data_IF_361211768000
#
_entry.id   IF_361211768000
#
_cell.length_a   1.000
_cell.length_b   1.000
_cell.length_c   1.000
_cell.angle_alpha   90.00
_cell.angle_beta   90.00
_cell.angle_gamma   90.00
#
_symmetry.space_group_name_H-M   'P 1'
#
loop_
_entity.id
_entity.type
_entity.pdbx_description
1 polymer ?
#
# COMPACT_ATOMS: atom_id res chain seq x y z
N UNK A 1 7.27 58.35 -70.30
CA UNK A 1 6.19 57.48 -70.84
C UNK A 1 6.08 56.52 -69.53
N UNK A 2 4.80 55.97 -69.05
CA UNK A 2 3.49 57.33 -69.29
C UNK A 2 2.46 56.01 -68.95
N UNK A 3 1.73 55.35 -68.37
CA UNK A 3 0.84 56.69 -67.43
C UNK A 3 -0.06 56.08 -66.27
N UNK A 4 0.04 56.85 -65.18
CA UNK A 4 -1.49 56.92 -64.11
C UNK A 4 -1.87 55.46 -63.23
N UNK A 5 -2.70 55.58 -62.18
CA UNK A 5 -3.65 56.89 -61.66
C UNK A 5 -4.09 56.22 -60.27
N UNK A 6 -3.20 57.43 -58.99
CA UNK A 6 -4.75 58.42 -58.18
C UNK A 6 -5.57 57.63 -57.64
N UNK A 7 -5.43 57.96 -56.02
CA UNK A 7 -6.30 57.64 -55.36
C UNK A 7 -7.76 57.85 -54.93
N UNK A 8 -8.46 57.55 -54.19
CA UNK A 8 -9.28 58.20 -53.29
C UNK A 8 -9.98 57.84 -51.77
N UNK A 9 -10.50 58.80 -51.40
CA UNK A 9 -10.44 59.02 -49.53
C UNK A 9 -11.88 59.12 -49.80
N UNK A 10 -12.78 58.41 -48.56
CA UNK A 10 -13.98 59.11 -47.88
C UNK A 10 -14.28 57.86 -46.68
N UNK A 11 -15.07 58.61 -45.84
CA UNK A 11 -15.09 59.77 -44.42
C UNK A 11 -16.75 59.87 -44.72
N UNK A 12 -17.27 59.72 -43.86
CA UNK A 12 -18.72 60.55 -43.17
C UNK A 12 -18.26 59.77 -41.59
N UNK A 13 -18.67 60.91 -40.84
CA UNK A 13 -19.78 61.87 -40.47
C UNK A 13 -20.46 60.61 -39.21
N UNK A 14 -20.28 60.77 -37.83
CA UNK A 14 -20.97 61.77 -36.82
C UNK A 14 -22.30 61.88 -36.14
N UNK A 15 -22.29 61.77 -35.17
CA UNK A 15 -22.86 61.74 -34.16
C UNK A 15 -22.86 60.55 -33.02
N UNK A 16 -22.22 61.21 -31.79
CA UNK A 16 -22.13 62.20 -30.63
C UNK A 16 -23.25 62.37 -29.78
N UNK A 17 -23.31 61.71 -28.53
CA UNK A 17 -24.06 62.50 -26.91
C UNK A 17 -22.79 61.25 -25.97
N UNK A 18 -22.33 62.11 -25.34
CA UNK A 18 -22.47 63.30 -24.24
C UNK A 18 -23.16 62.48 -22.95
N UNK A 19 -22.58 62.30 -21.74
CA UNK A 19 -21.79 63.24 -21.29
C UNK A 19 -20.80 62.83 -19.99
N UNK A 20 -19.49 62.62 -19.81
CA UNK A 20 -18.98 63.27 -19.17
C UNK A 20 -19.10 63.26 -17.09
N UNK A 21 -18.03 62.39 -16.86
CA UNK A 21 -17.63 62.67 -15.59
C UNK A 21 -18.19 62.62 -13.97
N UNK A 22 -18.19 61.89 -13.24
CA UNK A 22 -17.96 62.07 -11.72
C UNK A 22 -16.86 61.07 -11.43
N UNK A 23 -15.91 61.39 -10.38
CA UNK A 23 -14.83 60.40 -9.87
C UNK A 23 -15.09 60.24 -8.34
N UNK A 24 -15.34 59.02 -8.14
CA UNK A 24 -15.99 58.26 -7.19
C UNK A 24 -14.64 58.52 -5.82
N UNK A 25 -15.32 58.22 -4.56
CA UNK A 25 -13.90 59.02 -3.38
C UNK A 25 -13.39 57.64 -2.94
N UNK A 26 -11.91 58.12 -2.14
CA UNK A 26 -11.19 57.15 -1.84
C UNK A 26 -12.05 56.16 -0.71
N UNK A 27 -12.37 54.97 -0.52
CA UNK A 27 -12.50 53.84 -0.02
C UNK A 27 -11.48 53.42 1.04
N UNK A 28 -11.45 54.74 2.16
CA UNK A 28 -10.76 54.30 3.82
C UNK A 28 -11.31 53.64 4.60
N UNK A 29 -11.94 52.01 3.92
CA UNK A 29 -12.91 51.32 4.97
C UNK A 29 -11.89 50.17 5.62
N UNK A 30 -12.03 49.86 6.87
CA UNK A 30 -12.26 48.70 7.21
C UNK A 30 -11.33 47.69 7.02
N UNK A 31 -10.20 47.52 7.77
CA UNK A 31 -9.11 45.92 8.42
C UNK A 31 -10.10 45.22 8.95
N UNK A 32 -10.58 44.45 8.43
CA UNK A 32 -11.73 43.05 9.11
C UNK A 32 -11.75 42.30 7.92
N UNK A 33 -11.21 41.41 7.50
CA UNK A 33 -11.38 39.75 6.99
C UNK A 33 -10.68 39.01 7.65
N UNK A 34 -11.35 38.46 8.61
CA UNK A 34 -10.44 37.32 9.48
C UNK A 34 -10.62 36.45 8.00
N UNK A 35 -9.87 35.56 8.25
CA UNK A 35 -9.37 35.19 6.90
C UNK A 35 -10.47 33.90 6.08
N UNK A 36 -11.33 33.77 5.90
CA UNK A 36 -12.33 32.74 5.20
C UNK A 36 -12.02 31.92 5.08
N UNK A 37 -12.22 31.14 6.08
CA UNK A 37 -11.88 29.16 5.88
C UNK A 37 -12.47 28.90 4.47
N UNK A 38 -12.14 27.97 3.81
CA UNK A 38 -12.18 27.18 2.39
C UNK A 38 -13.29 26.52 2.78
N UNK A 39 -14.46 26.75 2.35
CA UNK A 39 -16.07 25.82 2.06
C UNK A 39 -15.75 24.04 1.87
N UNK A 40 -14.83 24.03 1.45
CA UNK A 40 -14.48 22.45 1.25
C UNK A 40 -12.91 22.24 1.58
N UNK A 41 -12.19 20.86 1.11
CA UNK A 41 -11.11 20.57 1.41
C UNK A 41 -10.47 20.22 0.11
N UNK A 42 -9.26 21.26 0.36
CA UNK A 42 -7.90 21.75 -0.66
C UNK A 42 -7.94 20.29 -1.91
N UNK A 43 -8.04 19.05 -0.90
CA UNK A 43 -7.52 17.97 -1.67
C UNK A 43 -8.01 16.88 -1.19
N UNK A 44 -8.34 15.72 -1.77
CA UNK A 44 -9.38 14.54 -1.26
C UNK A 44 -8.34 13.46 -1.62
N UNK A 45 -7.63 12.83 -0.77
CA UNK A 45 -6.58 11.83 -0.54
C UNK A 45 -7.38 10.30 -0.10
N UNK A 46 -7.02 9.71 -0.99
CA UNK A 46 -7.66 8.37 -0.52
C UNK A 46 -6.83 7.28 0.28
N UNK A 47 -7.48 6.34 0.92
CA UNK A 47 -6.49 5.29 1.79
C UNK A 47 -7.67 4.40 1.97
N UNK A 48 -6.96 3.02 2.33
CA UNK A 48 -7.30 1.83 2.20
C UNK A 48 -6.58 1.64 3.59
N UNK A 49 -7.40 1.24 4.52
CA UNK A 49 -6.84 0.36 5.70
C UNK A 49 -7.27 -1.29 5.46
N UNK A 50 -6.08 -1.70 5.65
CA UNK A 50 -6.40 -2.97 5.95
C UNK A 50 -5.72 -3.47 6.79
N UNK A 51 -6.82 -4.08 8.09
CA UNK A 51 -6.15 -4.67 9.37
C UNK A 51 -6.35 -6.21 8.73
N UNK A 52 -5.12 -6.87 9.28
CA UNK A 52 -4.79 -8.19 8.92
C UNK A 52 -6.00 -9.41 9.04
N UNK A 53 -5.62 -10.46 8.38
CA UNK A 53 -6.46 -11.51 8.46
C UNK A 53 -7.92 -11.43 8.73
N UNK A 54 -8.67 -11.93 9.19
CA UNK A 54 -10.18 -11.99 10.33
C UNK A 54 -10.90 -13.37 9.92
N UNK A 55 -10.58 -14.00 9.38
CA UNK A 55 -10.91 -15.63 9.27
C UNK A 55 -10.79 -16.34 10.47
N UNK A 56 -11.04 -17.80 9.79
CA UNK A 56 -10.91 -18.87 11.14
C UNK A 56 -9.89 -20.16 10.55
N UNK A 57 -8.59 -20.60 11.04
CA UNK A 57 -7.80 -21.77 10.75
C UNK A 57 -9.03 -23.27 10.30
N UNK A 58 -9.46 -23.10 9.25
CA UNK A 58 -10.40 -24.20 9.34
C UNK A 58 -9.78 -25.37 8.23
N UNK A 59 -10.55 -26.44 8.51
CA UNK A 59 -9.86 -27.48 7.28
C UNK A 59 -11.12 -28.15 6.77
N UNK A 60 -11.24 -28.50 5.80
CA UNK A 60 -10.26 -29.01 4.93
C UNK A 60 -9.87 -27.73 3.95
N UNK A 61 -8.24 -27.88 3.33
CA UNK A 61 -7.91 -26.45 2.58
C UNK A 61 -8.74 -26.60 1.48
N UNK A 62 -9.55 -27.41 0.67
CA UNK A 62 -9.91 -27.67 -0.61
C UNK A 62 -12.15 -26.53 -0.66
N UNK A 63 -12.24 -26.74 1.37
CA UNK A 63 -13.29 -25.64 1.01
C UNK A 63 -12.77 -24.40 1.74
N UNK A 64 -11.72 -24.72 2.37
CA UNK A 64 -11.33 -23.03 3.47
C UNK A 64 -10.04 -22.50 2.77
N UNK A 65 -9.36 -22.29 2.26
CA UNK A 65 -8.49 -22.28 1.65
C UNK A 65 -8.08 -20.92 1.31
N UNK A 66 -7.08 -20.40 0.95
CA UNK A 66 -6.78 -19.01 -0.08
C UNK A 66 -6.10 -19.46 -1.10
N UNK A 67 -5.75 -18.52 -2.18
CA UNK A 67 -4.84 -18.62 -3.30
C UNK A 67 -5.79 -19.13 -4.30
N UNK A 68 -6.70 -19.27 -4.73
CA UNK A 68 -7.73 -20.15 -6.01
C UNK A 68 -6.97 -20.41 -7.12
N UNK A 69 -6.56 -21.28 -7.29
CA UNK A 69 -6.08 -21.35 -8.46
C UNK A 69 -7.20 -22.23 -9.65
N UNK A 70 -7.03 -21.42 -11.00
CA UNK A 70 -8.39 -21.43 -11.48
C UNK A 70 -7.67 -22.31 -12.77
N UNK A 71 -6.83 -22.84 -12.87
CA UNK A 71 -5.94 -24.09 -13.12
C UNK A 71 -6.65 -25.58 -13.09
N UNK A 72 -6.12 -25.68 -11.58
CA UNK A 72 -6.32 -26.86 -11.12
C UNK A 72 -7.43 -26.93 -10.11
N UNK A 73 -8.46 -25.68 -10.43
CA UNK A 73 -10.10 -25.58 -9.64
C UNK A 73 -9.74 -26.00 -8.00
N UNK A 74 -8.39 -25.28 -7.30
CA UNK A 74 -8.27 -26.05 -6.09
C UNK A 74 -7.56 -24.39 -5.15
N UNK A 75 -7.78 -24.77 -3.70
CA UNK A 75 -6.65 -23.39 -2.84
C UNK A 75 -5.62 -24.38 -2.87
N UNK A 76 -4.50 -23.31 -3.61
CA UNK A 76 -3.12 -23.57 -3.03
C UNK A 76 -2.47 -23.47 -1.69
N UNK A 77 -2.98 -22.23 -1.13
CA UNK A 77 -2.85 -22.73 0.32
C UNK A 77 -3.46 -22.64 1.59
N UNK A 78 -3.33 -22.90 2.75
CA UNK A 78 -4.13 -22.74 3.36
C UNK A 78 -4.61 -21.45 4.14
N UNK A 79 -6.33 -20.93 4.70
CA UNK A 79 -6.37 -19.82 5.35
C UNK A 79 -5.44 -19.56 6.48
N UNK A 80 -4.44 -18.18 5.94
CA UNK A 80 -3.41 -17.69 7.50
C UNK A 80 -4.89 -16.47 8.45
N UNK A 81 -4.91 -17.59 9.16
CA UNK A 81 -5.94 -16.72 10.20
C UNK A 81 -5.36 -15.78 10.92
N UNK A 82 -4.11 -15.41 11.27
CA UNK A 82 -3.11 -14.52 11.37
C UNK A 82 -2.48 -15.11 13.15
N UNK A 83 -1.50 -14.55 13.80
CA UNK A 83 -0.76 -14.90 14.59
C UNK A 83 -2.17 -14.96 15.82
N UNK A 84 -1.49 -15.87 17.40
CA UNK A 84 -2.18 -15.98 18.47
C UNK A 84 -1.59 -16.36 19.41
N UNK A 85 -1.43 -15.36 20.61
CA UNK A 85 -0.74 -15.54 21.76
C UNK A 85 -1.89 -15.39 23.26
N UNK A 86 -1.93 -16.72 23.81
CA UNK A 86 -2.97 -16.73 24.85
C UNK A 86 -4.04 -16.73 24.07
N UNK A 87 -5.08 -15.85 24.80
CA UNK A 87 -6.63 -15.29 24.64
C UNK A 87 -6.20 -13.97 23.13
N UNK A 88 -4.97 -13.44 23.31
CA UNK A 88 -5.27 -12.17 22.13
C UNK A 88 -4.70 -12.84 20.99
N UNK A 89 -5.67 -12.52 20.11
CA UNK A 89 -5.47 -12.75 18.59
C UNK A 89 -5.16 -11.63 18.02
N UNK A 90 -4.35 -11.96 16.50
CA UNK A 90 -4.14 -10.59 15.58
C UNK A 90 -4.90 -10.40 15.01
N UNK A 91 -5.84 -11.22 14.18
CA UNK A 91 -6.94 -10.41 13.76
C UNK A 91 -8.15 -9.27 14.31
N UNK A 92 -7.83 -9.51 15.55
CA UNK A 92 -8.91 -8.80 16.55
C UNK A 92 -8.24 -7.69 16.92
N UNK A 93 -7.29 -7.40 17.37
CA UNK A 93 -6.01 -6.55 17.78
C UNK A 93 -6.20 -5.39 16.76
N UNK A 94 -5.88 -6.02 15.70
CA UNK A 94 -5.84 -5.01 14.59
C UNK A 94 -6.78 -4.54 13.63
N UNK A 95 -8.23 -4.76 13.57
CA UNK A 95 -9.19 -4.89 13.52
C UNK A 95 -9.60 -3.51 14.17
N UNK A 96 -9.68 -3.33 15.63
CA UNK A 96 -10.14 -2.80 16.72
C UNK A 96 -9.13 -1.42 16.35
N UNK A 97 -7.73 -1.54 16.26
CA UNK A 97 -7.00 0.20 15.57
C UNK A 97 -7.20 0.19 14.60
N UNK A 98 -7.65 -0.47 13.34
CA UNK A 98 -8.43 0.05 11.60
C UNK A 98 -9.55 0.85 12.55
N UNK A 99 -10.38 0.56 12.94
CA UNK A 99 -11.63 0.96 13.11
C UNK A 99 -11.27 2.52 13.96
N UNK A 100 -10.51 2.28 14.91
CA UNK A 100 -10.01 3.62 15.49
C UNK A 100 -9.11 4.82 14.78
N UNK A 101 -8.21 4.04 14.09
CA UNK A 101 -7.90 4.63 12.86
C UNK A 101 -8.24 5.67 12.04
N UNK A 102 -9.68 4.50 11.60
CA UNK A 102 -10.80 5.19 10.38
C UNK A 102 -11.56 6.63 11.32
N UNK A 103 -12.08 6.18 12.33
CA UNK A 103 -12.40 7.01 13.11
C UNK A 103 -11.73 8.87 13.50
N UNK A 104 -10.14 8.60 13.30
CA UNK A 104 -9.67 9.94 13.39
C UNK A 104 -9.69 9.90 12.20
N UNK A 105 -9.48 9.31 11.02
CA UNK A 105 -9.20 9.92 9.90
C UNK A 105 -10.75 10.62 9.09
N UNK A 106 -11.68 10.20 9.61
CA UNK A 106 -12.69 10.47 9.06
C UNK A 106 -13.53 11.44 10.10
N UNK A 107 -12.95 12.33 11.06
CA UNK A 107 -12.65 14.23 11.15
C UNK A 107 -12.08 14.97 10.13
N UNK A 108 -11.58 14.41 9.17
CA UNK A 108 -11.10 15.53 8.14
C UNK A 108 -12.39 15.37 6.81
N UNK A 109 -13.47 14.84 7.05
CA UNK A 109 -14.51 14.68 5.66
C UNK A 109 -15.43 15.77 6.21
N UNK A 110 -15.34 16.87 7.48
CA UNK A 110 -16.28 17.90 8.17
C UNK A 110 -15.27 18.96 8.41
N UNK A 111 -15.42 20.28 8.07
CA UNK A 111 -14.85 21.62 8.85
C UNK A 111 -14.68 21.49 10.32
N UNK A 112 -15.80 21.00 10.94
CA UNK A 112 -15.83 20.63 12.62
C UNK A 112 -14.95 19.82 12.71
N UNK A 113 -15.24 18.43 12.65
CA UNK A 113 -13.90 17.07 12.48
C UNK A 113 -13.04 17.87 12.27
N UNK A 114 -12.44 18.39 11.18
CA UNK A 114 -11.06 18.96 11.17
C UNK A 114 -10.81 19.73 11.81
N UNK A 115 -11.39 20.06 12.55
CA UNK A 115 -11.03 21.00 13.62
C UNK A 115 -10.44 20.41 15.12
N UNK A 116 -11.32 19.42 15.37
CA UNK A 116 -10.71 18.51 16.43
C UNK A 116 -9.59 17.48 15.57
N UNK A 117 -9.37 17.21 14.18
CA UNK A 117 -8.29 16.66 13.93
C UNK A 117 -7.00 17.39 14.00
N UNK A 118 -7.35 19.25 13.91
CA UNK A 118 -6.16 19.84 13.72
C UNK A 118 -5.54 20.12 15.59
N UNK A 119 -6.37 19.97 15.89
CA UNK A 119 -6.51 19.73 17.75
C UNK A 119 -4.92 18.55 18.21
N UNK A 120 -5.93 17.75 17.37
CA UNK A 120 -4.18 16.61 17.60
C UNK A 120 -3.15 16.63 16.82
N UNK A 121 -3.59 17.45 15.63
CA UNK A 121 -2.02 17.78 14.81
C UNK A 121 -0.91 18.31 15.75
N UNK A 122 -1.67 19.26 16.53
CA UNK A 122 -0.52 20.08 17.71
C UNK A 122 0.22 19.24 18.27
N UNK A 123 -0.09 18.64 18.83
CA UNK A 123 0.56 17.49 19.32
C UNK A 123 1.94 17.29 18.38
N UNK A 124 1.98 17.04 16.92
CA UNK A 124 3.15 16.97 16.02
C UNK A 124 3.61 18.22 15.84
N UNK A 125 3.29 19.42 15.02
CA UNK A 125 3.24 20.52 14.70
C UNK A 125 3.08 21.32 15.13
N UNK A 126 3.83 22.71 15.04
CA UNK A 126 3.03 24.15 15.52
C UNK A 126 2.22 25.03 14.35
N UNK A 127 2.75 24.34 13.05
CA UNK A 127 2.73 24.81 11.43
C UNK A 127 1.15 25.29 11.47
N UNK A 128 0.33 25.92 11.65
CA UNK A 128 -1.58 25.69 11.20
C UNK A 128 -1.52 24.45 9.97
N UNK A 129 -2.43 23.52 9.59
CA UNK A 129 -2.03 22.55 8.57
C UNK A 129 -3.48 22.85 7.71
N UNK A 130 -3.26 23.03 6.52
CA UNK A 130 -4.59 22.75 5.71
C UNK A 130 -5.76 22.01 5.56
N UNK A 131 -7.20 22.20 5.42
CA UNK A 131 -7.52 20.88 5.05
C UNK A 131 -7.39 20.30 3.99
N UNK A 132 -7.25 19.13 4.23
CA UNK A 132 -7.34 17.93 3.16
C UNK A 132 -8.49 16.89 4.03
N UNK A 133 -8.77 16.26 3.06
CA UNK A 133 -10.31 15.57 3.27
C UNK A 133 -9.47 14.02 3.26
N UNK A 134 -9.13 13.25 3.92
CA UNK A 134 -8.68 11.67 3.92
C UNK A 134 -9.99 10.60 4.22
N UNK A 135 -10.14 10.18 2.76
CA UNK A 135 -11.18 9.46 2.35
C UNK A 135 -10.88 7.61 2.71
N UNK A 136 -11.31 7.34 3.92
CA UNK A 136 -10.94 6.03 4.14
C UNK A 136 -12.05 5.27 4.56
N UNK A 137 -11.44 3.83 3.95
CA UNK A 137 -12.01 2.80 3.62
C UNK A 137 -11.66 1.60 4.62
N UNK A 138 -12.49 0.50 5.36
CA UNK A 138 -11.56 -0.95 5.74
C UNK A 138 -11.52 -1.67 4.67
N UNK A 139 -10.93 -2.52 4.56
CA UNK A 139 -11.39 -3.93 3.92
C UNK A 139 -12.13 -5.00 4.30
N UNK A 140 -12.34 -4.73 5.54
CA UNK A 140 -13.52 -5.69 6.50
C UNK A 140 -13.33 -4.92 8.06
N UNK A 141 -15.07 -5.05 8.56
CA UNK A 141 -15.44 -4.43 9.80
C UNK A 141 -15.86 -5.31 10.69
N UNK A 142 -15.55 -6.70 10.66
CA UNK A 142 -15.87 -7.63 11.50
C UNK A 142 -14.62 -8.94 11.20
N UNK A 143 -14.65 -9.59 12.27
CA UNK A 143 -13.76 -11.14 12.37
C UNK A 143 -15.06 -12.35 11.65
N UNK A 144 -14.65 -13.17 11.61
CA UNK A 144 -15.54 -14.22 11.59
C UNK A 144 -16.24 -14.95 12.48
N UNK A 145 -15.64 -14.68 13.88
CA UNK A 145 -16.47 -14.73 15.09
C UNK A 145 -17.04 -13.91 15.94
N UNK A 146 -17.39 -12.76 14.80
CA UNK A 146 -18.63 -11.82 15.42
C UNK A 146 -19.65 -12.42 14.58
N UNK A 147 -19.88 -12.93 13.42
CA UNK A 147 -20.74 -13.46 12.53
C UNK A 147 -20.93 -14.81 12.66
N UNK A 148 -22.50 -14.91 12.55
CA UNK A 148 -23.26 -16.37 12.16
C UNK A 148 -22.99 -16.26 10.67
N UNK A 149 -22.57 -17.74 10.82
CA UNK A 149 -22.70 -18.00 9.09
C UNK A 149 -23.96 -19.30 9.48
N UNK A 150 -24.28 -19.72 8.08
CA UNK A 150 -25.55 -20.96 7.53
C UNK A 150 -24.29 -22.07 7.24
N UNK A 151 -24.91 -23.09 7.58
CA UNK A 151 -24.06 -24.57 7.09
C UNK A 151 -23.32 -24.59 5.30
N UNK A 152 -24.08 -23.49 4.80
CA UNK A 152 -23.49 -23.48 2.86
C UNK A 152 -22.40 -22.09 2.77
N UNK A 153 -22.49 -21.37 3.72
CA UNK A 153 -21.38 -20.60 3.90
C UNK A 153 -20.27 -20.64 4.24
N UNK A 154 -18.69 -20.02 3.72
CA UNK A 154 -17.63 -20.44 4.21
C UNK A 154 -16.84 -18.93 5.18
N UNK A 155 -16.63 -19.21 6.56
CA UNK A 155 -16.42 -17.96 7.56
C UNK A 155 -15.10 -17.31 6.66
N UNK A 156 -14.40 -18.05 5.93
CA UNK A 156 -12.95 -17.17 5.57
C UNK A 156 -13.52 -16.59 4.23
N UNK A 157 -14.98 -16.85 3.57
CA UNK A 157 -15.11 -16.02 2.31
C UNK A 157 -14.42 -14.81 2.02
N UNK A 158 -14.78 -13.49 2.99
CA UNK A 158 -14.86 -12.41 2.81
C UNK A 158 -13.34 -11.93 3.64
N UNK A 159 -12.70 -12.73 3.36
CA UNK A 159 -11.22 -12.53 4.34
C UNK A 159 -10.90 -13.09 3.50
N UNK A 160 -10.58 -13.65 2.24
CA UNK A 160 -9.30 -14.00 1.47
C UNK A 160 -8.49 -12.98 0.84
N UNK A 161 -7.53 -12.81 0.76
CA UNK A 161 -6.52 -12.02 0.24
C UNK A 161 -6.76 -12.00 -1.40
N UNK A 162 -7.29 -13.00 -2.39
CA UNK A 162 -7.28 -13.67 -3.46
C UNK A 162 -8.30 -13.73 -3.83
N UNK A 163 -9.13 -13.56 -5.35
CA UNK A 163 -10.00 -13.58 -5.57
C UNK A 163 -10.61 -15.76 -5.66
N UNK A 164 -11.98 -15.84 -5.76
CA UNK A 164 -12.18 -17.22 -5.15
C UNK A 164 -14.13 -17.22 -5.26
N UNK A 165 -14.22 -18.67 -6.44
CA UNK A 165 -15.56 -18.88 -6.50
C UNK A 165 -16.79 -18.77 -5.21
N UNK A 166 -17.79 -18.28 -5.60
CA UNK A 166 -18.55 -18.33 -4.72
C UNK A 166 -19.27 -19.71 -4.62
N UNK A 167 -19.72 -20.43 -3.30
CA UNK A 167 -19.66 -22.11 -3.08
C UNK A 167 -20.67 -22.61 -3.95
N UNK A 168 -21.78 -21.59 -4.08
CA UNK A 168 -23.15 -21.47 -5.07
C UNK A 168 -23.48 -21.37 -5.97
N UNK A 169 -23.20 -20.79 -6.33
CA UNK A 169 -23.11 -19.98 -8.30
C UNK A 169 -21.80 -19.93 -8.92
N UNK A 170 -20.53 -20.26 -8.33
CA UNK A 170 -18.94 -20.89 -8.78
C UNK A 170 -18.70 -19.21 -9.32
N UNK A 171 -19.25 -18.19 -9.54
CA UNK A 171 -19.14 -16.90 -10.05
C UNK A 171 -18.04 -16.56 -8.84
N UNK A 172 -16.57 -16.18 -9.55
CA UNK A 172 -15.52 -15.90 -9.06
C UNK A 172 -16.22 -14.60 -7.90
N UNK A 173 -15.57 -13.98 -6.97
CA UNK A 173 -16.14 -13.32 -5.67
C UNK A 173 -14.69 -12.59 -5.84
N UNK A 174 -14.75 -11.17 -5.39
CA UNK A 174 -13.15 -10.28 -5.29
C UNK A 174 -12.72 -10.80 -4.01
N UNK A 175 -11.27 -11.31 -4.14
CA UNK A 175 -10.55 -10.69 -2.39
C UNK A 175 -10.25 -9.74 -1.99
N UNK A 176 -9.45 -9.34 -1.02
CA UNK A 176 -9.15 -8.03 -0.73
C UNK A 176 -8.30 -7.77 -1.64
N UNK A 177 -7.26 -8.03 -2.33
CA UNK A 177 -6.38 -7.21 -3.19
C UNK A 177 -7.42 -6.77 -3.88
N UNK A 178 -8.30 -7.33 -4.94
CA UNK A 178 -9.25 -6.73 -5.85
C UNK A 178 -9.51 -5.77 -5.61
N UNK A 179 -10.70 -5.84 -4.13
CA UNK A 179 -11.13 -5.02 -3.24
C UNK A 179 -10.38 -3.85 -3.47
N UNK A 180 -9.63 -3.61 -2.58
CA UNK A 180 -8.38 -2.41 -2.68
C UNK A 180 -8.16 -2.13 -3.68
N UNK A 181 -7.82 -2.82 -5.01
CA UNK A 181 -7.75 -2.00 -6.35
C UNK A 181 -9.23 -1.53 -7.30
N UNK A 182 -9.87 -1.69 -7.04
CA UNK A 182 -11.41 -1.49 -7.41
C UNK A 182 -11.44 -0.13 -6.43
N UNK A 183 -10.83 -0.10 -5.10
CA UNK A 183 -10.85 1.41 -4.36
C UNK A 183 -10.22 2.46 -5.11
N UNK A 184 -9.18 2.03 -5.99
CA UNK A 184 -8.19 2.99 -6.50
C UNK A 184 -7.37 4.40 -5.16
N UNK A 185 -6.94 3.42 -3.96
CA UNK A 185 -5.76 4.40 -2.92
C UNK A 185 -4.62 4.82 -3.66
N UNK A 186 -4.69 5.84 -3.01
CA UNK A 186 -2.97 6.33 -2.99
C UNK A 186 -2.21 5.78 -2.20
N UNK A 187 -3.12 5.48 -1.24
CA UNK A 187 -2.17 4.65 -0.16
C UNK A 187 -3.26 3.44 0.83
N UNK A 188 -2.29 2.28 0.62
CA UNK A 188 -3.07 1.54 1.56
C UNK A 188 -2.17 0.82 2.97
N UNK A 189 -2.75 0.85 4.17
CA UNK A 189 -2.20 0.71 5.24
C UNK A 189 -2.31 -0.14 6.18
N UNK A 190 -1.34 -1.54 5.42
CA UNK A 190 -2.13 -2.64 6.07
C UNK A 190 -1.60 -2.81 7.82
N UNK A 191 -2.15 -3.14 8.46
CA UNK A 191 -1.75 -3.41 9.45
C UNK A 191 -1.82 -5.49 10.57
N UNK A 192 -0.50 -5.11 10.91
CA UNK A 192 -0.16 -6.80 11.48
C UNK A 192 0.45 -7.33 12.53
N UNK A 193 0.37 -7.98 13.14
CA UNK A 193 0.80 -8.05 14.68
C UNK A 193 2.40 -9.50 14.12
N UNK A 194 3.55 -9.48 14.87
CA UNK A 194 4.34 -10.78 14.45
C UNK A 194 4.38 -11.47 16.10
N UNK A 195 4.34 -12.83 15.71
CA UNK A 195 4.97 -13.53 17.20
C UNK A 195 6.62 -13.32 16.70
N UNK A 196 7.13 -13.31 18.32
CA UNK A 196 8.84 -13.09 17.88
C UNK A 196 9.29 -14.84 18.44
N UNK A 197 11.22 -13.73 18.40
CA UNK A 197 11.57 -15.14 18.95
C UNK A 197 11.80 -14.58 20.18
N UNK A 198 12.47 -15.41 21.30
CA UNK A 198 12.95 -15.60 22.45
C UNK A 198 13.70 -14.44 22.59
N UNK A 199 13.82 -13.55 23.47
CA UNK A 199 14.57 -11.85 24.09
C UNK A 199 14.41 -11.22 22.93
N UNK A 200 13.09 -11.14 21.66
CA UNK A 200 12.84 -10.44 21.00
C UNK A 200 12.77 -9.02 21.73
N UNK A 201 12.61 -7.80 21.23
CA UNK A 201 13.26 -6.44 22.15
C UNK A 201 11.64 -5.89 21.56
N UNK A 202 10.59 -6.78 20.85
CA UNK A 202 9.39 -6.38 21.04
C UNK A 202 9.35 -4.88 19.78
N UNK A 203 8.41 -3.97 19.34
CA UNK A 203 8.38 -3.19 18.21
C UNK A 203 7.90 -2.92 17.53
N UNK A 204 8.19 -2.58 16.20
CA UNK A 204 7.69 -2.32 15.07
C UNK A 204 8.85 -2.83 13.71
N UNK A 205 8.23 -3.14 12.64
CA UNK A 205 8.85 -3.28 11.06
C UNK A 205 8.09 -3.01 10.24
N UNK A 206 8.28 -2.50 8.88
CA UNK A 206 8.02 -2.45 7.70
C UNK A 206 8.27 -4.11 6.91
N UNK A 207 7.45 -4.74 6.11
CA UNK A 207 7.06 -5.61 4.83
C UNK A 207 7.20 -5.04 3.73
N UNK A 208 8.53 -5.92 3.10
CA UNK A 208 8.63 -5.07 1.30
C UNK A 208 8.92 -5.95 0.88
N UNK A 209 8.56 -5.94 -0.85
CA UNK A 209 8.37 -6.89 -1.75
C UNK A 209 9.56 -6.03 -2.67
N UNK A 210 10.32 -6.09 -3.00
CA UNK A 210 11.28 -5.51 -3.91
C UNK A 210 10.58 -5.23 -5.42
N UNK A 211 11.06 -4.66 -6.32
CA UNK A 211 10.86 -5.00 -8.16
C UNK A 211 11.08 -5.65 -9.01
N UNK A 212 10.59 -5.88 -9.97
CA UNK A 212 11.22 -6.48 -11.12
C UNK A 212 13.03 -6.47 -11.25
N UNK A 213 13.26 -5.31 -10.82
CA UNK A 213 15.28 -4.96 -11.33
C UNK A 213 15.53 -5.59 -10.12
N UNK A 214 15.33 -6.26 -8.42
CA UNK A 214 16.19 -6.95 -7.73
C UNK A 214 15.71 -8.35 -7.90
N UNK A 215 14.26 -8.61 -8.56
CA UNK A 215 13.71 -9.88 -8.99
C UNK A 215 14.35 -10.81 -9.82
N UNK A 216 14.49 -9.76 -10.60
CA UNK A 216 15.58 -9.77 -12.07
C UNK A 216 17.36 -10.25 -11.77
N UNK A 217 17.96 -9.52 -11.11
CA UNK A 217 19.31 -9.87 -10.37
C UNK A 217 19.35 -11.08 -9.43
N UNK A 218 18.07 -11.52 -8.82
CA UNK A 218 17.80 -12.73 -7.77
C UNK A 218 17.62 -14.23 -9.14
N UNK A 219 17.03 -13.86 -9.62
CA UNK A 219 17.07 -14.72 -11.33
C UNK A 219 18.16 -15.23 -11.40
N UNK A 220 18.88 -14.01 -12.00
CA UNK A 220 20.13 -14.10 -12.52
C UNK A 220 21.62 -14.97 -11.73
N UNK A 221 20.99 -14.36 -10.50
CA UNK A 221 22.40 -15.12 -9.41
C UNK A 221 22.04 -16.88 -9.66
N UNK A 222 20.37 -17.15 -9.60
CA UNK A 222 20.11 -18.62 -9.37
C UNK A 222 20.51 -19.49 -10.62
N UNK A 223 20.65 -18.71 -11.49
CA UNK A 223 20.96 -19.07 -13.17
C UNK A 223 22.43 -19.16 -13.61
N UNK A 224 23.37 -18.46 -12.73
CA UNK A 224 24.43 -18.51 -12.79
C UNK A 224 25.22 -17.06 -13.61
N UNK A 225 23.97 -16.38 -14.17
CA UNK A 225 24.23 -14.98 -15.24
C UNK A 225 25.00 -13.77 -13.97
N UNK A 226 24.78 -14.07 -13.03
CA UNK A 226 25.42 -12.88 -12.06
C UNK A 226 25.98 -13.48 -10.41
N UNK A 227 26.70 -13.02 -9.94
CA UNK A 227 27.67 -13.29 -8.91
C UNK A 227 26.88 -12.88 -7.69
N UNK A 228 26.70 -14.06 -6.83
CA UNK A 228 25.95 -13.79 -5.28
C UNK A 228 26.41 -12.70 -4.58
N UNK A 229 27.80 -11.87 -5.13
CA UNK A 229 27.78 -10.63 -4.27
C UNK A 229 27.02 -9.34 -5.01
N UNK A 230 26.41 -9.44 -5.75
CA UNK A 230 25.17 -8.19 -5.94
C UNK A 230 24.14 -8.56 -5.38
N UNK A 231 23.92 -9.49 -4.68
CA UNK A 231 23.11 -10.05 -3.69
C UNK A 231 23.13 -9.24 -2.26
N UNK A 232 24.46 -10.01 -1.49
CA UNK A 232 25.09 -9.62 -0.64
C UNK A 232 25.36 -8.26 0.31
N UNK A 233 25.88 -7.64 -1.40
CA UNK A 233 25.84 -6.29 -1.30
C UNK A 233 25.06 -5.29 -1.26
N UNK A 234 23.93 -5.94 -1.35
CA UNK A 234 22.71 -4.89 -1.37
C UNK A 234 21.98 -5.09 0.01
N UNK A 235 21.30 -3.70 0.00
CA UNK A 235 20.35 -3.38 1.37
C UNK A 235 19.31 -4.54 1.43
N UNK A 236 18.76 -5.50 0.22
CA UNK A 236 18.04 -6.72 0.32
C UNK A 236 18.78 -7.72 0.75
N UNK A 237 20.13 -7.55 1.12
CA UNK A 237 20.99 -9.13 1.68
C UNK A 237 20.02 -9.85 2.99
N UNK A 238 19.39 -9.14 3.56
CA UNK A 238 18.59 -9.08 5.09
C UNK A 238 17.46 -9.95 4.87
N UNK A 239 17.45 -11.03 3.44
CA UNK A 239 16.24 -11.74 3.17
C UNK A 239 15.67 -12.48 4.40
N UNK A 240 14.44 -12.71 4.25
CA UNK A 240 13.40 -13.50 5.28
C UNK A 240 14.02 -15.32 4.82
N UNK A 241 14.50 -16.16 5.95
CA UNK A 241 14.38 -17.51 5.65
C UNK A 241 13.38 -18.13 5.74
N UNK A 242 12.61 -18.67 5.16
CA UNK A 242 11.04 -19.01 5.19
C UNK A 242 11.45 -20.97 5.07
N UNK A 243 11.97 -21.12 4.57
CA UNK A 243 12.48 -22.50 4.33
C UNK A 243 13.89 -22.45 5.23
N UNK A 244 13.37 -23.25 6.09
CA UNK A 244 14.73 -23.83 7.36
C UNK A 244 16.03 -24.87 6.78
N UNK A 245 17.18 -24.47 7.12
CA UNK A 245 18.00 -25.35 6.67
C UNK A 245 18.87 -24.40 4.73
N UNK A 246 18.40 -23.19 4.54
CA UNK A 246 18.54 -22.54 2.77
C UNK A 246 18.84 -21.30 3.39
N UNK A 247 19.67 -20.81 2.96
CA UNK A 247 20.57 -19.36 3.16
C UNK A 247 19.22 -18.38 2.84
N UNK A 248 19.71 -17.18 3.37
CA UNK A 248 18.81 -15.62 2.43
C UNK A 248 19.05 -15.89 1.35
N UNK A 249 20.29 -16.05 0.65
CA UNK A 249 20.55 -16.06 -0.92
C UNK A 249 19.10 -17.06 -1.28
N UNK A 250 19.44 -18.32 -0.85
CA UNK A 250 18.55 -19.42 -1.72
C UNK A 250 17.18 -19.28 -1.07
N UNK A 251 16.45 -18.64 -0.02
CA UNK A 251 15.31 -17.99 0.07
C UNK A 251 15.09 -17.15 -0.81
N UNK A 252 15.96 -16.01 -1.50
CA UNK A 252 15.36 -14.91 -2.00
C UNK A 252 15.42 -15.33 -3.55
N UNK A 253 16.49 -16.21 -4.05
CA UNK A 253 16.29 -17.13 -5.16
C UNK A 253 14.84 -17.95 -5.37
N UNK A 254 14.36 -18.41 -4.33
CA UNK A 254 13.00 -18.99 -4.25
C UNK A 254 12.21 -18.26 -4.70
N UNK A 255 11.77 -17.09 -3.65
CA UNK A 255 11.08 -16.10 -3.89
C UNK A 255 10.93 -15.45 -5.35
N UNK A 256 12.67 -15.42 -6.04
CA UNK A 256 12.10 -14.51 -7.45
C UNK A 256 11.48 -15.40 -8.21
N UNK A 257 11.49 -17.12 -8.38
CA UNK A 257 11.15 -17.89 -8.93
C UNK A 257 9.44 -18.23 -9.02
N UNK A 258 9.33 -18.23 -7.76
CA UNK A 258 7.71 -17.90 -7.16
C UNK A 258 6.96 -16.56 -7.99
N UNK A 259 8.11 -15.58 -7.45
CA UNK A 259 7.76 -14.27 -8.78
C UNK A 259 7.66 -14.26 -9.81
N UNK A 260 8.44 -15.32 -10.67
CA UNK A 260 8.42 -15.25 -12.49
C UNK A 260 7.17 -16.10 -12.66
N UNK A 261 7.18 -17.27 -12.25
CA UNK A 261 6.56 -18.36 -13.22
C UNK A 261 5.78 -19.01 -12.22
N UNK A 262 5.61 -18.96 -10.49
CA UNK A 262 4.58 -19.51 -9.22
C UNK A 262 5.38 -20.67 -9.25
N UNK A 263 6.41 -21.16 -9.58
CA UNK A 263 6.90 -22.58 -8.84
C UNK A 263 7.99 -22.07 -8.14
N UNK A 264 8.19 -23.14 -7.10
CA UNK A 264 9.48 -22.85 -5.92
C UNK A 264 10.96 -23.52 -7.12
N UNK A 265 11.73 -23.24 -6.90
CA UNK A 265 12.90 -23.79 -7.51
C UNK A 265 13.63 -25.34 -6.83
N UNK A 266 14.38 -26.11 -6.58
CA UNK A 266 15.03 -26.91 -5.83
C UNK A 266 15.56 -26.09 -5.29
N UNK A 267 16.68 -26.20 -3.50
CA UNK A 267 17.59 -25.70 -3.34
C UNK A 267 18.79 -24.82 -4.15
N UNK A 268 19.20 -25.70 -5.40
CA UNK A 268 20.19 -24.96 -5.73
C UNK A 268 20.07 -23.63 -6.87
N UNK A 269 18.80 -23.49 -7.31
CA UNK A 269 17.78 -22.01 -7.45
C UNK A 269 18.07 -22.69 -8.78
N UNK A 270 18.45 -23.49 -9.61
CA UNK A 270 18.73 -23.99 -10.85
C UNK A 270 17.48 -24.48 -11.68
N UNK A 271 16.69 -25.66 -10.83
CA UNK A 271 15.93 -26.54 -11.65
C UNK A 271 14.46 -25.57 -10.90
N UNK A 272 13.07 -25.51 -11.43
CA UNK A 272 11.90 -25.71 -11.37
C UNK A 272 11.59 -27.22 -10.20
N UNK A 273 11.35 -27.08 -9.20
CA UNK A 273 10.37 -27.42 -8.22
C UNK A 273 8.56 -28.01 -9.05
N UNK A 274 8.94 -29.12 -10.04
CA UNK A 274 7.01 -28.98 -10.48
C UNK A 274 6.05 -29.56 -9.27
N UNK A 275 6.13 -29.67 -7.81
CA UNK A 275 5.52 -30.24 -7.50
C UNK A 275 4.98 -29.17 -6.15
N UNK A 276 5.80 -28.21 -6.10
CA UNK A 276 5.87 -26.96 -5.08
C UNK A 276 5.35 -25.97 -5.80
N UNK A 277 3.79 -26.00 -6.50
CA UNK A 277 3.06 -24.74 -7.10
C UNK A 277 2.15 -23.57 -6.51
N UNK A 278 2.82 -21.97 -6.44
CA UNK A 278 2.11 -21.08 -5.64
C UNK A 278 1.49 -20.05 -6.56
N UNK A 279 1.17 -20.40 -7.63
CA UNK A 279 0.16 -19.80 -8.55
C UNK A 279 0.65 -18.95 -9.87
N UNK A 280 0.24 -18.70 -10.77
CA UNK A 280 -0.20 -17.22 -11.05
C UNK A 280 -0.55 -16.42 -10.75
N UNK A 281 -0.26 -15.94 -9.54
CA UNK A 281 -1.24 -14.95 -8.89
C UNK A 281 -1.33 -13.56 -9.54
N UNK A 282 -0.95 -12.95 -10.36
CA UNK A 282 -0.93 -11.77 -11.60
C UNK A 282 -2.70 -12.08 -12.19
N UNK A 283 -2.91 -13.60 -12.07
CA UNK A 283 -4.62 -13.55 -12.81
C UNK A 283 -5.49 -14.43 -11.65
N UNK A 284 -4.98 -14.61 -10.11
CA UNK A 284 -6.03 -14.92 -8.72
C UNK A 284 -6.51 -13.80 -8.35
N UNK A 285 -6.70 -12.46 -9.26
CA UNK A 285 -7.16 -11.35 -8.44
C UNK A 285 -8.05 -10.45 -10.07
N UNK A 286 -9.05 -9.33 -9.92
CA UNK A 286 -9.91 -8.86 -10.66
C UNK A 286 -8.93 -7.18 -10.78
N UNK A 287 -8.38 -7.22 -11.97
CA UNK A 287 -7.76 -5.86 -12.18
C UNK A 287 -7.07 -5.33 -13.91
N UNK A 288 -6.94 -4.75 -14.23
CA UNK A 288 -6.61 -4.64 -15.61
C UNK A 288 -5.32 -5.18 -16.39
N UNK A 289 -4.28 -5.85 -15.41
CA UNK A 289 -3.01 -6.39 -15.49
C UNK A 289 -3.46 -7.64 -15.67
N UNK A 290 -4.47 -8.57 -15.30
CA UNK A 290 -4.72 -9.71 -15.84
C UNK A 290 -4.09 -10.36 -16.82
N UNK A 291 -4.04 -11.31 -17.20
CA UNK A 291 -3.62 -12.06 -18.78
C UNK A 291 -5.00 -11.95 -19.31
N UNK A 292 -5.43 -12.09 -20.49
CA UNK A 292 -6.67 -12.33 -21.35
C UNK A 292 -7.01 -13.48 -21.24
N UNK A 293 -8.08 -13.75 -21.39
CA UNK A 293 -9.70 -14.14 -21.15
C UNK A 293 -9.30 -16.06 -21.64
N UNK A 294 -8.76 -17.24 -21.04
CA UNK A 294 -8.58 -18.03 -22.14
C UNK A 294 -6.76 -18.59 -21.61
N UNK A 295 -5.96 -17.36 -21.24
CA UNK A 295 -4.67 -17.94 -20.98
C UNK A 295 -4.96 -19.12 -19.48
N UNK A 296 -5.77 -19.45 -19.02
CA UNK A 296 -5.76 -21.03 -18.28
C UNK A 296 -5.34 -22.19 -19.26
N UNK A 297 -5.84 -22.16 -20.51
CA UNK A 297 -5.90 -22.97 -21.25
C UNK A 297 -4.13 -23.07 -21.90
N UNK A 298 -3.60 -21.58 -22.23
CA UNK A 298 -2.09 -21.43 -22.41
C UNK A 298 -1.01 -22.03 -21.21
N UNK A 299 -1.68 -21.52 -20.30
CA UNK A 299 -0.71 -22.37 -19.03
C UNK A 299 -0.92 -23.73 -18.99
N UNK A 300 -2.00 -24.57 -18.73
CA UNK A 300 -2.04 -26.07 -19.46
C UNK A 300 -0.91 -26.36 -20.20
N UNK A 301 -1.36 -25.73 -21.56
CA UNK A 301 -0.23 -25.95 -22.64
C UNK A 301 1.49 -25.96 -21.93
N UNK A 302 1.55 -24.80 -21.60
CA UNK A 302 3.03 -24.60 -21.20
C UNK A 302 4.22 -24.07 -22.50
N UNK A 303 5.28 -24.95 -22.70
CA UNK A 303 6.17 -24.48 -23.62
C UNK A 303 6.78 -23.36 -23.65
N UNK A 304 7.24 -22.33 -24.01
CA UNK A 304 7.90 -20.93 -23.85
C UNK A 304 7.28 -20.22 -23.32
N UNK A 305 6.92 -19.22 -22.83
CA UNK A 305 6.72 -17.69 -22.22
C UNK A 305 6.59 -17.49 -21.06
N UNK A 306 5.53 -16.81 -20.22
CA UNK A 306 5.04 -16.18 -19.41
C UNK A 306 4.49 -17.69 -18.38
N UNK A 307 3.71 -18.53 -18.91
CA UNK A 307 3.72 -19.74 -18.04
C UNK A 307 4.68 -21.20 -18.60
N UNK A 308 5.70 -20.69 -18.63
CA UNK A 308 6.62 -21.87 -19.05
C UNK A 308 6.75 -22.61 -17.08
N UNK A 309 6.62 -23.45 -17.23
CA UNK A 309 7.51 -24.62 -15.82
C UNK A 309 8.93 -24.78 -16.06
N UNK A 310 9.70 -24.05 -16.56
CA UNK A 310 11.25 -24.08 -17.29
C UNK A 310 11.29 -22.93 -17.02
N UNK A 311 12.79 -22.55 -16.06
CA UNK A 311 13.72 -21.37 -15.84
C UNK A 311 14.23 -20.96 -17.28
N UNK A 312 14.34 -21.84 -18.04
CA UNK A 312 15.14 -21.13 -19.53
C UNK A 312 14.15 -20.91 -20.30
N UNK A 313 13.15 -21.36 -20.24
CA UNK A 313 11.82 -21.30 -21.62
C UNK A 313 10.83 -19.95 -20.84
N UNK A 314 10.69 -19.66 -19.49
CA UNK A 314 10.05 -18.27 -19.03
C UNK A 314 10.60 -17.16 -19.62
N UNK A 315 9.59 -16.47 -20.16
CA UNK A 315 9.59 -15.18 -20.57
C UNK A 315 8.51 -14.23 -20.14
N UNK A 316 8.60 -13.10 -19.19
CA UNK A 316 8.11 -11.88 -18.49
C UNK A 316 7.33 -11.60 -19.43
N UNK A 317 6.28 -11.39 -19.73
CA UNK A 317 5.68 -11.03 -20.89
C UNK A 317 4.32 -10.56 -20.65
N UNK A 318 3.75 -9.78 -21.69
CA UNK A 318 1.96 -9.42 -20.79
C UNK A 318 2.03 -7.91 -20.34
N UNK A 319 0.95 -7.24 -19.91
CA UNK A 319 0.67 -6.33 -19.22
C UNK A 319 1.13 -6.21 -17.75
N UNK A 320 0.97 -7.41 -16.88
CA UNK A 320 1.33 -7.49 -15.68
C UNK A 320 3.02 -7.39 -15.80
N UNK A 321 3.45 -8.24 -16.72
CA UNK A 321 5.42 -7.94 -16.64
C UNK A 321 5.84 -6.21 -17.26
N UNK A 322 4.80 -5.69 -18.23
CA UNK A 322 5.03 -4.25 -18.63
C UNK A 322 5.13 -3.36 -17.62
N UNK A 323 3.83 -3.89 -16.61
CA UNK A 323 3.23 -2.51 -15.39
C UNK A 323 5.02 -3.23 -14.27
N UNK A 324 5.04 -4.52 -13.96
CA UNK A 324 6.15 -4.62 -13.53
C UNK A 324 7.64 -4.13 -13.52
N UNK A 325 8.05 -3.58 -14.69
CA UNK A 325 8.64 -2.94 -15.12
C UNK A 325 8.57 -1.31 -15.65
N UNK A 326 7.79 -1.02 -15.17
CA UNK A 326 7.77 0.71 -15.28
C UNK A 326 8.16 1.47 -14.25
N UNK A 327 8.45 2.28 -14.50
CA UNK A 327 8.79 3.55 -13.41
C UNK A 327 8.53 3.64 -12.22
N UNK A 328 6.74 3.47 -12.08
CA UNK A 328 5.87 3.63 -11.15
C UNK A 328 6.96 2.41 -10.19
N UNK A 329 6.62 1.23 -10.52
CA UNK A 329 7.08 0.14 -9.89
C UNK A 329 8.72 0.20 -9.04
N UNK A 330 9.76 0.66 -10.20
CA UNK A 330 11.23 1.30 -8.86
C UNK A 330 10.68 2.20 -8.19
N UNK A 331 9.86 3.13 -8.68
CA UNK A 331 10.16 4.64 -7.60
C UNK A 331 9.10 4.13 -6.19
N UNK A 332 8.24 2.95 -6.22
CA UNK A 332 7.21 2.65 -5.21
C UNK A 332 7.81 1.74 -4.09
N UNK A 333 8.73 0.41 -5.09
CA UNK A 333 9.68 -0.57 -4.25
C UNK A 333 11.03 -0.63 -4.42
N UNK A 334 11.90 0.15 -4.75
CA UNK A 334 13.01 -0.02 -5.34
C UNK A 334 13.78 0.81 -4.37
N UNK A 335 14.13 2.33 -5.00
CA UNK A 335 15.05 3.13 -4.46
C UNK A 335 14.43 3.56 -3.52
N UNK A 336 14.63 5.14 -3.37
CA UNK A 336 13.71 6.19 -2.42
C UNK A 336 14.34 7.17 -0.76
N UNK A 337 14.26 7.31 -0.18
CA UNK A 337 14.48 7.90 0.80
C UNK A 337 14.57 7.25 1.98
N UNK A 338 14.90 6.13 1.91
CA UNK A 338 15.23 4.85 3.25
C UNK A 338 16.58 3.90 2.44
N UNK A 339 16.89 5.13 1.77
CA UNK A 339 18.39 3.97 0.48
C UNK A 339 17.59 2.54 -0.06
N UNK A 340 16.18 2.32 0.07
CA UNK A 340 15.66 0.83 -0.81
C UNK A 340 14.27 0.89 0.31
N UNK A 341 13.51 0.28 -0.79
CA UNK A 341 11.99 -0.19 -0.78
C UNK A 341 10.99 0.83 -1.26
N UNK A 342 11.61 1.71 -1.71
CA UNK A 342 10.54 2.93 -2.39
C UNK A 342 9.77 3.40 -1.44
N UNK A 343 8.66 4.60 -2.21
CA UNK A 343 8.35 5.06 -1.27
C UNK A 343 7.18 3.96 -0.35
N UNK A 344 6.95 2.73 -0.54
CA UNK A 344 6.53 1.65 0.67
C UNK A 344 7.42 1.85 1.43
N UNK A 345 8.11 1.57 1.69
CA UNK A 345 9.25 1.97 2.43
C UNK A 345 9.51 3.07 3.67
N UNK A 346 9.38 3.85 2.88
CA UNK A 346 9.60 5.31 3.45
C UNK A 346 7.74 5.60 3.49
N UNK A 347 7.05 5.02 3.78
CA UNK A 347 5.64 4.57 4.02
C UNK A 347 5.46 4.68 5.29
N UNK A 348 6.01 3.17 4.78
CA UNK A 348 6.05 2.56 6.18
C UNK A 348 6.78 2.98 7.81
N UNK A 349 8.25 3.46 7.13
CA UNK A 349 9.22 3.92 8.22
C UNK A 349 8.60 4.80 8.78
N UNK A 350 8.00 5.67 8.20
CA UNK A 350 7.13 7.48 8.83
C UNK A 350 6.08 7.10 9.51
N UNK A 351 5.43 6.12 8.94
CA UNK A 351 4.39 6.17 9.97
C UNK A 351 4.57 5.42 11.09
N UNK A 352 5.61 4.85 11.43
CA UNK A 352 6.21 4.06 12.47
C UNK A 352 7.18 4.95 13.12
N UNK A 353 8.10 6.30 12.57
CA UNK A 353 8.52 7.25 13.43
C UNK A 353 7.42 8.01 13.94
N UNK A 354 6.45 8.61 13.52
CA UNK A 354 4.81 8.67 14.32
C UNK A 354 4.31 8.00 15.28
N UNK A 355 4.45 7.15 14.93
CA UNK A 355 3.94 5.74 16.30
C UNK A 355 4.80 6.29 17.56
N UNK A 356 6.38 6.11 17.01
CA UNK A 356 7.27 6.33 18.23
C UNK A 356 7.44 7.81 18.60
N UNK A 357 7.06 9.04 18.05
CA UNK A 357 6.72 10.61 18.34
C UNK A 357 5.58 10.28 19.46
N UNK A 358 4.50 9.99 19.17
CA UNK A 358 3.18 10.36 19.34
C UNK A 358 3.23 9.18 21.42
N UNK A 359 3.41 8.07 20.79
CA UNK A 359 3.73 7.22 22.04
C UNK A 359 5.03 7.81 23.31
N UNK A 360 5.96 7.99 22.75
CA UNK A 360 7.11 8.67 23.56
C UNK A 360 6.93 10.34 24.37
N UNK A 361 6.03 10.97 23.84
CA UNK A 361 5.28 11.80 24.33
C UNK A 361 4.88 11.82 25.30
N UNK A 362 3.74 10.38 25.72
CA UNK A 362 3.14 10.24 26.91
C UNK A 362 4.30 10.34 28.25
N UNK A 363 3.57 10.46 29.35
CA UNK A 363 4.24 10.14 30.69
C UNK A 363 3.96 8.69 31.46
N UNK A 364 3.68 7.98 30.50
CA UNK A 364 4.08 6.53 30.69
C UNK A 364 5.29 5.50 30.67
N UNK A 365 5.41 4.56 31.58
CA UNK A 365 6.45 3.57 31.74
C UNK A 365 6.83 3.24 30.78
N UNK A 366 5.82 2.14 30.17
CA UNK A 366 5.68 2.11 29.01
C UNK A 366 6.16 2.75 27.63
N UNK A 367 7.32 2.56 26.91
CA UNK A 367 7.61 3.01 25.61
C UNK A 367 8.30 2.27 24.82
N UNK A 368 7.31 2.60 23.24
CA UNK A 368 7.45 1.62 22.52
C UNK A 368 8.81 0.57 22.21
N UNK A 369 8.74 -0.35 21.33
CA UNK A 369 10.33 -1.27 21.17
C UNK A 369 10.77 -0.24 19.74
N UNK A 370 11.86 -0.74 19.17
CA UNK A 370 12.84 0.39 18.01
C UNK A 370 11.87 -0.19 17.25
N UNK A 371 11.95 0.70 15.71
CA UNK A 371 11.96 0.24 14.40
C UNK A 371 12.77 -0.75 13.70
N UNK A 372 12.53 -1.76 13.91
CA UNK A 372 13.33 -3.12 13.30
C UNK A 372 13.57 -2.80 12.06
N UNK A 373 14.63 -4.07 11.42
CA UNK A 373 14.97 -3.81 10.02
C UNK A 373 13.63 -4.71 9.00
N UNK A 374 13.05 -4.29 8.28
CA UNK A 374 11.78 -4.77 7.12
C UNK A 374 12.17 -6.24 6.96
N UNK A 375 11.52 -6.81 6.93
CA UNK A 375 10.46 -7.92 6.52
C UNK A 375 10.58 -8.30 4.77
N UNK A 376 11.75 -8.84 4.29
CA UNK A 376 11.90 -9.02 2.86
C UNK A 376 11.14 -10.09 2.09
N UNK A 377 10.48 -10.47 1.54
CA UNK A 377 9.63 -12.03 1.04
C UNK A 377 8.56 -11.05 -0.87
N UNK A 378 8.64 -12.11 -1.23
CA UNK A 378 7.59 -12.30 -2.49
C UNK A 378 6.47 -11.89 -2.12
N UNK A 379 6.02 -11.12 -0.80
CA UNK A 379 4.56 -10.83 -0.53
C UNK A 379 3.55 -10.24 -0.96
N UNK A 380 2.23 -10.70 -1.41
CA UNK A 380 1.20 -10.75 -2.60
C UNK A 380 1.22 -8.96 -2.42
N UNK A 381 0.32 -8.50 -1.15
CA UNK A 381 -0.08 -7.20 -1.15
C UNK A 381 0.37 -6.28 -1.55
N UNK A 382 1.68 -5.79 -1.12
CA UNK A 382 2.58 -4.61 -1.71
C UNK A 382 2.92 -4.92 -3.29
N UNK A 383 2.67 -6.44 -3.72
CA UNK A 383 3.25 -6.47 -5.29
C UNK A 383 2.05 -6.02 -5.92
N UNK A 384 0.83 -6.94 -5.98
CA UNK A 384 -0.71 -6.31 -6.47
C UNK A 384 -1.41 -5.77 -6.46
N UNK A 385 -1.04 -4.74 -5.23
CA UNK A 385 -2.15 -3.13 -5.79
C UNK A 385 -0.98 -1.98 -5.91
N UNK A 386 -2.37 -1.42 -6.95
CA UNK A 386 -1.97 -0.04 -7.69
C UNK A 386 -1.70 1.34 -6.70
N UNK A 387 -1.14 1.16 -5.46
CA UNK A 387 -1.01 2.15 -4.51
C UNK A 387 0.63 2.19 -3.75
N UNK A 388 0.86 2.82 -3.32
CA UNK A 388 1.85 2.98 -1.97
C UNK A 388 1.38 1.97 -0.78
N UNK A 389 2.43 1.14 -0.60
CA UNK A 389 2.18 0.24 0.58
C UNK A 389 2.76 0.13 1.77
N UNK A 390 1.98 1.12 2.39
CA UNK A 390 2.57 1.10 4.00
C UNK A 390 2.13 -0.28 4.99
N UNK A 391 2.45 -1.24 5.00
CA UNK A 391 2.43 -2.70 5.49
C UNK A 391 3.39 -2.50 6.94
N UNK A 392 2.77 -2.66 7.69
CA UNK A 392 3.71 -2.74 8.90
C UNK A 392 2.74 -3.38 10.15
N UNK A 393 4.29 -4.52 10.33
CA UNK A 393 4.12 -5.38 11.74
C UNK A 393 4.20 -3.97 12.88
N UNK A 394 3.11 -4.09 13.50
CA UNK A 394 2.82 -2.62 14.27
C UNK A 394 2.97 -3.17 15.58
N UNK A 395 3.58 -4.04 15.78
CA UNK A 395 3.98 -4.94 17.33
C UNK A 395 4.16 -6.79 17.02
N UNK A 396 4.40 -6.45 18.61
CA UNK A 396 4.71 -8.16 18.53
C UNK A 396 3.32 -8.69 19.57
N UNK A 397 2.46 -9.94 18.92
CA UNK A 397 1.78 -10.45 19.66
C UNK A 397 1.58 -10.77 21.18
N UNK A 398 3.11 -11.32 21.71
CA UNK A 398 3.25 -12.35 22.91
C UNK A 398 4.23 -11.05 23.54
N UNK A 399 4.44 -9.94 22.97
CA UNK A 399 4.89 -8.97 23.91
C UNK A 399 4.28 -8.36 24.50
N UNK A 400 4.14 -8.12 25.80
CA UNK A 400 3.16 -7.37 26.56
C UNK A 400 3.53 -6.16 26.39
N UNK A 401 4.07 -4.98 26.59
CA UNK A 401 4.38 -4.20 26.16
C UNK A 401 3.96 -3.52 25.48
N UNK A 402 4.29 -4.04 24.16
CA UNK A 402 3.68 -3.66 22.44
C UNK A 402 2.14 -4.15 22.32
N UNK A 403 1.40 -4.79 23.15
CA UNK A 403 0.30 -4.81 23.46
C UNK A 403 -0.47 -4.42 24.38
N UNK A 404 0.31 -3.80 25.55
CA UNK A 404 -0.23 -2.54 26.60
C UNK A 404 -0.52 -1.35 25.43
N UNK A 405 0.53 -0.95 24.66
CA UNK A 405 0.28 -0.06 23.57
C UNK A 405 -0.94 -0.32 22.22
N UNK A 406 -0.88 -1.64 21.81
CA UNK A 406 -2.14 -1.65 20.89
C UNK A 406 -3.43 -1.55 21.35
N UNK A 407 -3.68 -2.11 22.70
CA UNK A 407 -5.03 -2.22 23.33
C UNK A 407 -5.43 -0.66 23.97
N UNK A 408 -4.45 -0.97 25.44
CA UNK A 408 -4.59 0.33 26.36
C UNK A 408 -4.90 1.63 25.80
N UNK A 409 -3.58 1.89 24.84
CA UNK A 409 -3.00 3.14 24.46
C UNK A 409 -3.76 3.22 22.72
N UNK A 410 -4.47 2.49 22.14
CA UNK A 410 -4.44 2.27 20.63
C UNK A 410 -5.32 3.75 20.04
N UNK A 411 -6.17 5.05 20.60
CA UNK A 411 -6.15 6.03 20.56
C UNK A 411 -5.23 6.95 20.27
N UNK A 412 -3.77 6.78 21.15
CA UNK A 412 -2.65 7.63 20.59
C UNK A 412 -2.38 7.01 19.59
N UNK A 413 -2.39 4.98 19.30
CA UNK A 413 -1.23 5.33 17.98
C UNK A 413 -1.97 5.77 16.79
N UNK A 414 -3.71 5.29 17.15
CA UNK A 414 -4.12 5.49 15.51
C UNK A 414 -4.09 7.44 15.40
N UNK A 415 -3.87 7.86 16.17
CA UNK A 415 -3.99 9.48 16.27
C UNK A 415 -2.29 9.81 15.32
N UNK A 416 -1.19 8.65 15.96
CA UNK A 416 -0.04 9.14 15.50
C UNK A 416 -0.01 8.43 13.91
N UNK A 417 -0.63 7.24 13.46
CA UNK A 417 -1.05 6.40 12.01
C UNK A 417 -1.51 7.91 11.59
N UNK A 418 -2.70 8.72 11.71
CA UNK A 418 -3.15 9.42 11.20
C UNK A 418 -2.86 10.56 11.24
N UNK A 419 -1.63 10.71 11.74
CA UNK A 419 -0.62 12.41 11.92
C UNK A 419 0.33 11.80 10.70
N UNK A 420 0.83 10.75 10.89
CA UNK A 420 1.70 10.15 9.69
C UNK A 420 1.00 9.97 8.50
N UNK A 421 0.10 9.54 8.35
CA UNK A 421 -0.79 9.94 7.18
C UNK A 421 -1.10 10.97 6.39
N UNK A 422 -1.40 12.01 7.29
CA UNK A 422 -1.53 13.14 6.99
C UNK A 422 0.31 13.70 6.33
N UNK A 423 1.00 13.72 7.38
CA UNK A 423 2.47 13.90 6.80
C UNK A 423 3.16 13.61 5.30
N UNK A 424 2.53 12.01 5.07
CA UNK A 424 3.04 11.39 3.57
C UNK A 424 1.58 12.56 2.62
N UNK A 425 0.80 13.10 2.59
CA UNK A 425 0.03 13.73 1.80
C UNK A 425 0.80 15.28 1.29
N UNK A 426 0.71 15.80 2.46
CA UNK A 426 0.92 17.31 2.74
C UNK A 426 2.38 17.73 2.98
N UNK A 427 3.01 17.13 3.67
CA UNK A 427 4.45 17.47 4.82
C UNK A 427 3.93 18.01 6.05
N UNK A 428 4.52 18.01 7.11
CA UNK A 428 4.43 18.65 8.24
C UNK A 428 6.09 18.66 8.73
N UNK A 429 6.12 20.01 9.47
CA UNK A 429 7.22 20.40 10.07
C UNK A 429 7.06 19.81 11.57
N UNK A 430 7.71 19.07 11.95
CA UNK A 430 7.72 18.56 13.32
C UNK A 430 8.32 18.79 14.26
N UNK A 431 8.01 19.03 15.72
CA UNK A 431 8.37 19.88 16.45
C UNK A 431 9.95 18.55 16.77
N UNK A 432 10.77 19.44 17.47
CA UNK A 432 11.95 19.06 17.74
C UNK A 432 12.11 18.63 19.44
N UNK A 433 12.27 17.40 19.45
CA UNK A 433 12.37 16.27 20.32
C UNK A 433 13.31 15.60 20.64
N UNK A 434 14.25 15.02 21.82
CA UNK A 434 15.24 14.43 22.10
C UNK A 434 14.43 12.84 22.04
N UNK A 435 14.48 12.11 21.04
CA UNK A 435 13.73 10.75 20.69
C UNK A 435 14.91 10.16 19.86
N UNK A 436 14.83 9.10 19.94
CA UNK A 436 15.75 7.77 19.24
C UNK A 436 14.88 7.96 17.71
N UNK A 437 13.59 8.12 17.45
CA UNK A 437 12.90 8.21 16.18
C UNK A 437 11.93 9.73 16.03
N UNK A 438 12.49 10.60 15.56
CA UNK A 438 11.72 11.69 14.78
C UNK A 438 11.16 11.22 13.72
N UNK A 439 9.68 11.19 13.36
CA UNK A 439 9.56 11.66 11.85
C UNK A 439 9.96 12.74 10.94
N UNK A 440 10.24 12.09 9.54
CA UNK A 440 10.84 13.17 8.66
C UNK A 440 10.04 14.35 8.46
N UNK A 441 8.89 14.35 8.25
CA UNK A 441 7.89 14.81 7.84
C UNK A 441 7.88 15.56 6.55
N UNK A 442 8.38 14.89 5.68
CA UNK A 442 7.99 15.07 4.35
C UNK A 442 6.91 14.33 3.22
N UNK A 443 5.86 15.19 2.46
CA UNK A 443 5.24 14.20 1.54
C UNK A 443 6.02 13.59 0.57
N UNK A 444 5.29 12.41 0.13
CA UNK A 444 5.16 11.66 -0.74
C UNK A 444 5.51 12.85 -2.13
N UNK A 445 6.02 12.31 -2.95
CA UNK A 445 6.06 12.98 -4.85
C UNK A 445 4.83 12.25 -5.85
N UNK A 446 3.42 12.53 -4.72
CA UNK A 446 1.88 12.08 -5.41
C UNK A 446 2.15 12.41 -7.18
N UNK A 447 2.66 13.98 -7.59
CA UNK A 447 2.40 13.90 -8.54
C UNK A 447 3.50 12.89 -9.74
N UNK A 448 4.41 12.38 -9.35
CA UNK A 448 4.88 11.93 -10.39
C UNK A 448 4.47 10.72 -10.79
N UNK A 449 2.86 10.01 -9.94
CA UNK A 449 2.24 8.99 -10.18
C UNK A 449 1.12 9.48 -10.72
N UNK A 450 0.45 10.79 -10.37
CA UNK A 450 -0.52 11.53 -10.73
C UNK A 450 -0.30 11.59 -12.32
N UNK A 451 0.70 12.06 -12.89
CA UNK A 451 0.89 12.90 -14.10
C UNK A 451 1.41 12.37 -15.50
N UNK A 452 1.83 10.91 -15.11
CA UNK A 452 2.23 9.96 -16.37
C UNK A 452 1.60 10.32 -17.15
N UNK A 453 2.34 9.95 -18.53
CA UNK A 453 1.82 9.52 -19.92
C UNK A 453 0.69 8.50 -20.07
N UNK A 454 0.76 7.45 -19.06
CA UNK A 454 -0.06 6.40 -19.55
C UNK A 454 -1.22 6.55 -18.59
N UNK A 455 -1.92 7.53 -17.96
CA UNK A 455 -2.38 8.59 -16.91
C UNK A 455 -1.89 8.21 -15.82
N UNK A 456 -3.13 8.13 -14.63
CA UNK A 456 -2.74 8.56 -13.11
C UNK A 456 -2.67 6.94 -12.65
N UNK A 457 -1.62 6.66 -12.14
CA UNK A 457 -1.11 4.90 -11.73
C UNK A 457 -2.52 3.96 -10.69
N UNK A 458 -2.73 5.36 -9.72
CA UNK A 458 -3.38 4.66 -8.83
C UNK A 458 -5.23 4.64 -9.85
N UNK A 459 -5.93 5.23 -10.55
CA UNK A 459 -6.88 4.81 -11.22
C UNK A 459 -6.85 4.02 -12.34
N UNK A 460 -5.87 4.08 -13.26
CA UNK A 460 -6.09 2.93 -14.26
C UNK A 460 -6.28 1.45 -14.52
N UNK A 461 -6.21 1.17 -12.95
CA UNK A 461 -5.98 -0.49 -12.33
C UNK A 461 -7.40 -1.30 -12.38
N UNK A 462 -8.49 -0.27 -12.50
CA UNK A 462 -9.92 -0.74 -12.54
C UNK A 462 -10.47 -0.12 -14.14
N UNK A 463 -9.62 0.46 -15.50
CA UNK A 463 -10.34 0.34 -16.55
C UNK A 463 -9.79 -1.02 -17.28
#
# INVERSE_FOLDING_TARGET
MGRFQIRRFILFHVLLSGSVLLAGPEDRGTRNSKTAHPLSPLKIFKVVIDPGHGGLDLKPKEDHGDKYDPISGKYLELYKAGASFKEKKERTIVLELAKELKEVLDLTKTEEGFTIFRSYMKSFTNDDIPWIRIDSVLTRNENAEEREYSSSEDPNAPYRLFDYPDKKTKKIQQGRISFINKEKPNLVVSLHLNPSYKEHPGGMAAVLTPSYRTFYILKGIGEGRFGKEKFERSPWSEWMVFKSGWSKLENAIADAWIYFHGYWPNQSGKKTDLSAFEGYRQNMIHWKYKDVPGWEELAKLGGKGQYSKSHKDFVSEGKFWEREKSQPELWRREDGREGFGGDNHYASAELMRFVQYGLRKRKTEEKPGPINKPYLSTYALPTFINAISAYLEIGYIDKEKDMILMTKYKKDVAISLAAGIYSLVHGLKIKKQNYPYIPVGKKIDWKRYETRKEGNYFQIVSE
#
